data_IF_304903823677
#
_entry.id   IF_304903823677
#
_cell.length_a   1.000
_cell.length_b   1.000
_cell.length_c   1.000
_cell.angle_alpha   90.00
_cell.angle_beta   90.00
_cell.angle_gamma   90.00
#
_symmetry.space_group_name_H-M   'P 1'
#
loop_
_entity.id
_entity.type
_entity.pdbx_description
1 polymer ?
#
# COMPACT_ATOMS: atom_id res chain seq x y z
N UNK A 1 15.38 -23.83 -11.57
CA UNK A 1 16.09 -24.18 -10.09
C UNK A 1 15.38 -22.63 -9.49
N UNK A 2 14.75 -23.27 -8.33
CA UNK A 2 13.60 -22.51 -7.20
C UNK A 2 14.23 -22.23 -5.97
N UNK A 3 14.56 -20.72 -5.98
CA UNK A 3 15.28 -20.14 -4.75
C UNK A 3 14.06 -20.47 -3.64
N UNK A 4 14.50 -20.68 -2.87
CA UNK A 4 13.88 -20.96 -1.66
C UNK A 4 13.77 -19.96 -0.74
N UNK A 5 12.73 -19.14 -0.92
CA UNK A 5 11.92 -17.74 -0.76
C UNK A 5 12.34 -17.71 1.04
N UNK A 6 13.25 -16.88 1.31
CA UNK A 6 13.58 -16.64 2.51
C UNK A 6 12.35 -16.69 3.61
N UNK A 7 12.70 -17.54 4.63
CA UNK A 7 11.33 -17.71 5.75
C UNK A 7 10.19 -17.36 6.17
N UNK A 8 9.96 -16.11 5.39
CA UNK A 8 8.87 -15.01 5.84
C UNK A 8 7.86 -15.11 5.06
N UNK A 9 6.66 -15.30 5.47
CA UNK A 9 5.34 -15.43 4.69
C UNK A 9 5.17 -13.84 3.99
N UNK A 10 5.43 -13.90 2.44
CA UNK A 10 4.88 -12.93 1.72
C UNK A 10 4.53 -13.32 0.11
N UNK A 11 3.66 -12.66 -0.29
CA UNK A 11 2.83 -12.91 -2.05
C UNK A 11 4.04 -12.48 -2.87
N UNK A 12 4.08 -13.74 -3.87
CA UNK A 12 5.05 -13.67 -5.05
C UNK A 12 5.10 -12.33 -5.53
N UNK A 13 3.76 -11.81 -5.54
CA UNK A 13 3.72 -10.50 -6.36
C UNK A 13 4.62 -9.75 -5.23
N UNK A 14 4.58 -9.58 -4.39
CA UNK A 14 4.69 -8.10 -3.03
C UNK A 14 6.22 -8.71 -3.15
N UNK A 15 7.03 -9.96 -3.37
CA UNK A 15 8.65 -10.48 -3.08
C UNK A 15 9.21 -9.49 -4.46
N UNK A 16 8.31 -9.92 -5.55
CA UNK A 16 8.77 -9.16 -6.67
C UNK A 16 8.91 -7.43 -7.58
N UNK A 17 8.04 -6.66 -6.04
CA UNK A 17 7.97 -5.42 -6.04
C UNK A 17 8.38 -4.95 -5.00
N UNK A 18 8.16 -5.05 -4.01
CA UNK A 18 8.91 -4.98 -3.05
C UNK A 18 10.74 -4.76 -3.13
N UNK A 19 11.55 -3.99 -2.35
CA UNK A 19 12.96 -3.51 -1.84
C UNK A 19 13.18 -5.13 -0.97
N UNK A 20 14.30 -5.37 -1.15
CA UNK A 20 14.45 -6.68 -0.03
C UNK A 20 14.97 -6.49 1.01
N UNK A 21 15.23 -5.13 1.45
CA UNK A 21 15.18 -4.00 2.39
C UNK A 21 14.21 -4.59 3.54
N UNK A 22 13.31 -4.25 2.39
CA UNK A 22 11.52 -4.22 3.32
C UNK A 22 10.82 -5.72 3.73
N UNK A 23 11.23 -6.65 2.48
CA UNK A 23 10.46 -8.06 3.07
C UNK A 23 10.15 -8.46 4.17
N UNK A 24 11.72 -8.93 4.76
CA UNK A 24 11.00 -9.09 6.49
C UNK A 24 10.49 -8.46 7.54
N UNK A 25 10.21 -6.65 7.24
CA UNK A 25 9.47 -6.28 8.30
C UNK A 25 8.23 -6.30 7.59
N UNK A 26 7.84 -6.25 5.88
CA UNK A 26 6.79 -6.36 5.66
C UNK A 26 5.76 -7.36 5.96
N UNK A 27 6.40 -8.25 5.42
CA UNK A 27 6.25 -9.82 5.87
C UNK A 27 5.20 -10.02 7.44
N UNK A 28 6.54 -9.81 8.33
CA UNK A 28 5.98 -9.80 10.06
C UNK A 28 4.73 -8.64 9.88
N UNK A 29 4.87 -7.61 9.49
CA UNK A 29 3.68 -6.45 9.58
C UNK A 29 2.16 -7.20 9.39
N UNK A 30 2.19 -7.61 8.19
CA UNK A 30 1.35 -7.35 7.38
C UNK A 30 0.69 -9.26 6.94
N UNK A 31 1.71 -9.96 7.32
CA UNK A 31 1.19 -11.71 6.41
C UNK A 31 1.76 -12.68 7.66
N UNK A 32 0.68 -13.76 7.77
CA UNK A 32 0.63 -15.00 8.52
C UNK A 32 0.90 -16.53 6.93
N UNK A 33 1.01 -17.13 7.57
CA UNK A 33 0.77 -18.35 7.20
C UNK A 33 -0.83 -18.86 7.05
N UNK A 34 -0.84 -19.46 6.01
CA UNK A 34 -2.95 -19.76 6.01
C UNK A 34 -2.51 -20.86 7.16
N UNK A 35 -3.87 -20.70 7.64
CA UNK A 35 -4.62 -21.57 8.57
C UNK A 35 -4.83 -22.77 7.72
N UNK A 36 -5.12 -22.96 6.53
CA UNK A 36 -6.08 -23.70 5.68
C UNK A 36 -5.02 -24.25 5.02
N UNK A 37 -3.62 -23.72 3.97
CA UNK A 37 -2.64 -24.07 3.39
C UNK A 37 -1.43 -23.44 4.34
N UNK A 38 -0.52 -24.22 4.96
CA UNK A 38 0.53 -23.79 5.67
C UNK A 38 1.67 -22.91 4.68
N UNK A 39 1.68 -23.35 3.43
CA UNK A 39 2.86 -23.16 2.34
C UNK A 39 2.41 -22.03 1.94
N UNK A 40 0.68 -21.62 2.34
CA UNK A 40 0.12 -20.22 1.73
C UNK A 40 0.36 -19.17 2.08
N UNK A 41 1.16 -17.74 1.67
CA UNK A 41 1.41 -16.70 2.40
C UNK A 41 -0.42 -15.93 2.19
N UNK A 42 -0.97 -15.66 3.29
CA UNK A 42 -1.88 -14.83 3.32
C UNK A 42 -1.75 -12.95 4.34
N UNK A 43 -2.47 -12.51 3.55
CA UNK A 43 -2.34 -10.84 4.10
C UNK A 43 -3.25 -11.11 5.69
N UNK A 44 -2.77 -10.75 6.16
CA UNK A 44 -3.70 -10.29 7.79
C UNK A 44 -4.57 -8.77 7.95
N UNK A 45 -5.45 -9.15 7.38
CA UNK A 45 -6.20 -8.06 6.98
C UNK A 45 -6.54 -7.51 8.43
N UNK A 46 -6.52 -8.05 9.56
CA UNK A 46 -7.06 -8.05 10.92
C UNK A 46 -5.97 -6.77 11.96
N UNK A 47 -4.81 -6.98 10.90
CA UNK A 47 -3.43 -5.82 11.41
C UNK A 47 -3.53 -4.47 10.53
N UNK A 48 -4.73 -4.64 9.79
CA UNK A 48 -4.38 -3.53 8.71
C UNK A 48 -5.69 -2.04 9.52
N UNK A 49 -5.28 -1.90 10.26
CA UNK A 49 -5.72 -0.73 11.27
C UNK A 49 -5.38 0.88 11.37
N UNK A 50 -4.13 1.57 10.61
CA UNK A 50 -3.79 2.76 9.93
C UNK A 50 -3.37 2.74 9.66
N UNK A 51 -2.99 3.68 8.25
CA UNK A 51 -2.71 4.32 7.22
C UNK A 51 -0.93 4.26 7.14
N UNK A 52 -0.21 4.80 7.94
CA UNK A 52 1.47 4.58 8.05
C UNK A 52 1.72 3.74 9.13
N UNK A 53 2.92 3.19 8.66
CA UNK A 53 3.48 1.86 8.87
C UNK A 53 5.06 1.87 8.67
N UNK A 54 5.50 1.84 9.55
CA UNK A 54 7.05 2.33 9.89
C UNK A 54 8.40 0.82 10.29
N UNK A 55 9.18 1.03 9.10
CA UNK A 55 10.29 -0.27 9.89
C UNK A 55 11.03 -0.46 11.35
N UNK A 56 11.15 -1.15 11.86
CA UNK A 56 11.60 -0.59 12.99
C UNK A 56 13.14 -0.36 13.16
N UNK A 57 13.01 0.99 13.97
CA UNK A 57 14.12 1.90 13.88
C UNK A 57 15.57 1.10 14.82
N UNK A 58 16.96 1.38 14.46
CA UNK A 58 17.68 1.00 15.09
C UNK A 58 17.82 1.26 16.17
N UNK A 59 17.90 0.13 17.23
CA UNK A 59 18.16 0.74 18.75
C UNK A 59 19.53 1.10 18.82
N UNK A 60 19.42 2.53 19.32
CA UNK A 60 21.31 3.44 19.69
C UNK A 60 21.95 2.29 20.91
N UNK A 61 22.17 1.23 20.40
CA UNK A 61 23.25 0.16 21.21
C UNK A 61 24.39 0.70 21.24
N UNK A 62 25.18 1.65 21.83
CA UNK A 62 26.35 2.35 21.43
C UNK A 62 27.67 1.22 21.43
N UNK A 63 27.24 -0.08 21.74
CA UNK A 63 28.28 -1.56 22.10
C UNK A 63 28.22 -2.11 20.47
N UNK A 64 27.23 -2.49 19.86
CA UNK A 64 26.91 -2.94 18.51
C UNK A 64 26.61 -2.20 17.34
N UNK A 65 27.01 -2.57 16.16
CA UNK A 65 27.44 -2.08 15.27
C UNK A 65 25.74 -2.39 14.53
N UNK A 66 24.80 -1.52 14.20
CA UNK A 66 23.72 -1.48 13.96
C UNK A 66 23.84 -2.22 12.69
N UNK A 67 22.88 -3.18 12.08
CA UNK A 67 23.37 -4.00 10.34
C UNK A 67 22.39 -2.72 9.39
N UNK A 68 23.25 -2.48 8.73
CA UNK A 68 23.12 -1.47 7.40
C UNK A 68 21.30 -1.57 7.12
N UNK A 69 20.99 -2.54 7.08
CA UNK A 69 19.59 -3.09 6.72
C UNK A 69 18.65 -2.15 7.08
N UNK A 70 18.91 -1.88 9.10
CA UNK A 70 17.57 -0.55 9.36
C UNK A 70 17.67 0.62 9.62
N UNK A 71 18.77 1.20 8.27
CA UNK A 71 18.60 2.70 8.24
C UNK A 71 17.78 2.74 6.60
N UNK A 72 17.61 1.57 6.00
CA UNK A 72 17.29 2.11 4.53
C UNK A 72 16.04 1.07 4.26
N UNK A 73 15.21 0.70 5.49
CA UNK A 73 13.59 0.53 5.73
C UNK A 73 12.75 1.69 4.82
N UNK A 74 11.81 1.35 4.08
CA UNK A 74 11.13 2.61 3.87
C UNK A 74 9.92 2.46 4.53
N UNK A 75 9.01 3.73 4.92
CA UNK A 75 8.12 3.63 5.26
C UNK A 75 6.64 3.00 4.53
N UNK A 76 5.45 2.39 4.85
CA UNK A 76 4.30 2.00 3.86
C UNK A 76 3.28 3.05 4.08
N UNK A 77 2.90 3.30 3.06
CA UNK A 77 1.25 3.98 2.78
C UNK A 77 0.50 2.54 2.80
N UNK A 78 -0.62 2.38 3.37
CA UNK A 78 -1.85 1.01 3.34
C UNK A 78 -3.16 2.15 2.79
N UNK A 79 -3.33 1.92 1.94
CA UNK A 79 -4.44 2.87 1.14
C UNK A 79 -5.78 1.82 0.97
N UNK A 80 -6.42 1.58 2.05
CA UNK A 80 -7.57 0.60 1.47
C UNK A 80 -8.87 0.99 2.00
N UNK A 81 -9.44 1.70 1.91
CA UNK A 81 -10.61 2.51 2.27
C UNK A 81 -11.84 1.78 2.30
N UNK A 82 -11.91 0.40 1.93
CA UNK A 82 -12.77 -0.22 2.51
C UNK A 82 -12.56 -1.16 3.41
N UNK A 83 -11.74 -1.83 3.92
CA UNK A 83 -10.92 -1.93 4.97
C UNK A 83 -10.50 -1.33 5.77
N UNK A 84 -10.38 -0.24 6.16
CA UNK A 84 -9.66 0.70 7.11
C UNK A 84 -11.01 1.47 8.04
N UNK A 85 -12.15 1.54 7.00
CA UNK A 85 -13.16 2.36 7.30
C UNK A 85 -14.91 2.44 6.68
N UNK A 86 -13.97 0.85 6.16
CA UNK A 86 -15.84 0.30 5.87
C UNK A 86 -16.62 1.21 4.75
N UNK A 87 -16.28 1.64 4.27
CA UNK A 87 -17.33 2.48 3.10
C UNK A 87 -17.88 1.73 2.32
N UNK A 88 -19.11 2.36 1.71
CA UNK A 88 -19.66 1.29 1.10
C UNK A 88 -19.18 2.05 -0.81
N UNK A 89 -18.39 1.78 -1.02
CA UNK A 89 -17.94 2.14 -2.53
C UNK A 89 -18.70 1.34 -3.31
N UNK A 90 -19.15 2.35 -4.37
CA UNK A 90 -20.02 2.17 -5.85
C UNK A 90 -19.09 1.68 -7.22
N UNK A 91 -19.66 0.68 -8.19
CA UNK A 91 -18.98 1.01 -9.41
C UNK A 91 -19.11 2.32 -9.95
N UNK A 92 -17.64 2.84 -10.42
CA UNK A 92 -17.97 3.92 -11.36
C UNK A 92 -18.33 4.12 -12.31
N UNK A 93 -18.67 2.68 -13.31
CA UNK A 93 -18.74 2.39 -14.59
C UNK A 93 -20.40 2.79 -14.73
N UNK A 94 -21.06 3.56 -15.80
CA UNK A 94 -21.74 4.14 -16.06
C UNK A 94 -22.74 3.00 -16.22
N UNK A 95 -22.65 1.69 -16.08
CA UNK A 95 -23.84 0.72 -16.61
C UNK A 95 -23.82 0.01 -15.13
N UNK A 96 -23.20 0.54 -13.89
CA UNK A 96 -23.28 -0.28 -12.86
C UNK A 96 -23.89 0.54 -11.72
N UNK A 97 -24.89 1.49 -12.16
CA UNK A 97 -25.45 2.20 -10.85
C UNK A 97 -26.13 2.09 -9.66
N UNK A 98 -25.08 2.41 -8.86
CA UNK A 98 -25.40 2.39 -7.21
C UNK A 98 -24.64 0.91 -6.79
N UNK A 99 -24.10 -0.11 -7.44
CA UNK A 99 -23.68 -0.94 -7.43
C UNK A 99 -22.48 -1.46 -6.64
N UNK A 100 -22.81 -1.59 -5.19
CA UNK A 100 -21.35 -1.82 -4.05
C UNK A 100 -20.21 -2.82 -5.01
N UNK A 101 -19.28 -1.80 -4.44
CA UNK A 101 -18.08 -3.10 -4.90
C UNK A 101 -17.34 -3.86 -3.68
N UNK A 102 -17.11 -5.49 -3.98
CA UNK A 102 -16.83 -6.34 -2.97
C UNK A 102 -15.63 -6.18 -3.20
N UNK A 103 -14.53 -6.55 -2.09
CA UNK A 103 -13.20 -6.94 -1.89
C UNK A 103 -12.77 -7.82 -3.27
N UNK A 104 -11.65 -7.59 -3.30
CA UNK A 104 -10.63 -8.61 -4.53
C UNK A 104 -9.60 -9.08 -4.29
N UNK A 105 -9.15 -8.89 -3.40
CA UNK A 105 -7.70 -9.16 -2.51
C UNK A 105 -6.69 -7.36 -2.37
N UNK A 106 -5.42 -7.78 -2.01
CA UNK A 106 -4.53 -7.51 -2.00
C UNK A 106 -4.39 -6.76 -3.76
N UNK A 107 -3.68 -5.34 -4.08
CA UNK A 107 -3.14 -5.00 -5.15
C UNK A 107 -1.52 -5.62 -5.30
N UNK A 108 -1.37 -6.25 -6.44
CA UNK A 108 0.11 -7.22 -6.61
C UNK A 108 1.21 -6.64 -6.38
N UNK A 109 1.50 -5.04 -7.08
CA UNK A 109 2.46 -4.55 -7.21
C UNK A 109 2.43 -3.33 -6.29
N UNK A 110 3.41 -3.45 -5.43
CA UNK A 110 4.00 -2.33 -4.17
C UNK A 110 4.38 -0.86 -5.34
N UNK A 111 3.75 0.25 -4.85
CA UNK A 111 4.46 1.56 -5.55
C UNK A 111 5.11 2.38 -4.96
N UNK A 112 5.87 2.73 -5.37
CA UNK A 112 7.13 3.33 -4.97
C UNK A 112 6.22 5.54 -4.82
N UNK A 113 5.91 5.72 -4.25
CA UNK A 113 5.55 7.33 -4.12
C UNK A 113 7.24 8.25 -3.84
N UNK A 114 7.52 9.54 -5.13
CA UNK A 114 8.44 10.05 -4.71
C UNK A 114 7.94 10.94 -3.54
N UNK A 115 8.76 11.33 -2.48
CA UNK A 115 8.53 11.97 -1.69
C UNK A 115 9.92 13.12 -1.73
N UNK A 116 10.12 14.47 -0.73
CA UNK A 116 10.92 15.02 -0.50
C UNK A 116 12.01 14.38 0.04
N UNK A 117 12.74 13.98 0.71
CA UNK A 117 13.46 12.89 1.57
C UNK A 117 13.85 12.23 0.42
N UNK A 118 13.42 11.40 -0.51
CA UNK A 118 13.38 10.02 -1.37
C UNK A 118 11.87 9.61 -1.58
N UNK A 119 11.59 8.66 -1.45
CA UNK A 119 10.16 7.95 -1.58
C UNK A 119 9.79 6.96 -0.52
N UNK A 120 8.57 6.57 -0.42
CA UNK A 120 8.06 5.83 0.31
C UNK A 120 6.90 4.89 -0.33
N UNK A 121 6.93 3.77 0.25
CA UNK A 121 6.36 2.57 -0.57
C UNK A 121 4.72 2.45 -0.16
N UNK A 122 4.13 2.24 -1.24
CA UNK A 122 2.36 2.48 -1.05
C UNK A 122 1.80 0.65 -1.60
N UNK A 123 0.76 0.52 -0.58
CA UNK A 123 -0.04 -0.91 -1.04
C UNK A 123 -1.30 -0.54 -1.17
N UNK A 124 -2.33 -1.26 -1.68
CA UNK A 124 -3.76 -0.98 -1.64
C UNK A 124 -4.70 -2.57 -1.82
N UNK A 125 -5.78 -2.38 -1.48
CA UNK A 125 -6.92 -3.55 -1.84
C UNK A 125 -6.93 -3.25 -3.50
N UNK A 126 -7.43 -4.55 -3.83
CA UNK A 126 -8.26 -4.76 -5.17
C UNK A 126 -9.89 -4.92 -5.39
N UNK A 127 -10.66 -3.94 -5.65
CA UNK A 127 -12.01 -3.60 -5.60
C UNK A 127 -12.74 -4.66 -6.48
N UNK A 128 -13.50 -4.91 -6.57
CA UNK A 128 -14.40 -5.39 -7.80
C UNK A 128 -16.05 -5.52 -7.99
N UNK A 129 -16.26 -5.19 -9.24
CA UNK A 129 -17.87 -4.99 -9.22
C UNK A 129 -18.46 -6.23 -9.35
N UNK A 130 -19.46 -6.86 -8.40
CA UNK A 130 -20.38 -8.12 -8.50
C UNK A 130 -20.51 -8.15 -10.21
N UNK A 131 -21.50 -6.71 -10.79
CA UNK A 131 -21.75 -6.95 -11.86
C UNK A 131 -20.99 -7.35 -13.19
N UNK A 132 -20.33 -6.02 -13.62
CA UNK A 132 -19.32 -5.68 -14.64
C UNK A 132 -17.91 -6.57 -14.38
N UNK A 133 -18.22 -7.25 -12.80
CA UNK A 133 -16.71 -8.34 -13.22
C UNK A 133 -15.47 -7.68 -13.11
N UNK A 134 -15.39 -5.79 -13.44
CA UNK A 134 -14.16 -5.32 -13.27
C UNK A 134 -13.24 -5.09 -11.88
N UNK A 135 -12.37 -5.02 -12.17
CA UNK A 135 -10.87 -4.71 -10.86
C UNK A 135 -11.50 -3.05 -11.06
N UNK A 136 -11.54 -2.66 -9.58
CA UNK A 136 -11.66 -1.44 -9.59
C UNK A 136 -10.71 -0.66 -8.53
N UNK A 137 -9.58 -0.02 -8.36
CA UNK A 137 -8.63 0.92 -7.58
C UNK A 137 -9.05 1.56 -6.87
N UNK A 138 -8.60 1.41 -5.44
CA UNK A 138 -9.32 2.54 -4.71
C UNK A 138 -8.46 4.22 -4.69
N UNK A 139 -7.68 4.38 -5.21
CA UNK A 139 -7.16 5.55 -5.54
C UNK A 139 -7.33 6.53 -7.27
N UNK A 140 -8.54 5.67 -7.64
CA UNK A 140 -9.26 5.87 -8.65
C UNK A 140 -10.13 7.63 -8.46
N UNK A 141 -9.54 8.66 -8.90
CA UNK A 141 -10.35 9.57 -9.22
C UNK A 141 -11.96 9.28 -8.67
N UNK A 142 -12.58 8.45 -9.23
CA UNK A 142 -14.21 8.48 -9.43
C UNK A 142 -14.05 7.72 -8.05
N UNK A 143 -13.39 6.67 -7.27
CA UNK A 143 -13.34 6.12 -5.95
C UNK A 143 -13.33 7.09 -4.86
N UNK A 144 -12.13 8.05 -5.23
CA UNK A 144 -11.57 8.96 -4.38
C UNK A 144 -12.66 10.24 -4.10
N UNK A 145 -13.63 10.21 -5.07
CA UNK A 145 -14.40 11.13 -5.44
C UNK A 145 -15.97 11.28 -3.96
N UNK A 146 -15.90 9.78 -4.08
CA UNK A 146 -17.23 8.69 -3.29
C UNK A 146 -16.96 9.05 -1.50
N UNK A 147 -15.23 9.07 -1.32
CA UNK A 147 -15.29 9.61 0.27
C UNK A 147 -15.33 11.06 0.86
N UNK A 148 -15.71 10.77 2.29
CA UNK A 148 -15.99 12.16 2.77
C UNK A 148 -14.35 13.09 2.45
N UNK A 149 -14.47 14.24 2.82
CA UNK A 149 -13.84 15.24 2.58
C UNK A 149 -12.07 14.98 3.69
N UNK A 150 -12.54 14.58 4.58
CA UNK A 150 -11.36 14.70 5.99
C UNK A 150 -10.87 12.99 5.31
N UNK A 151 -11.31 11.95 5.01
CA UNK A 151 -10.95 10.57 4.21
C UNK A 151 -10.26 10.70 3.31
N UNK A 152 -10.81 11.56 2.56
CA UNK A 152 -9.96 12.08 0.87
C UNK A 152 -8.59 12.69 0.93
N UNK A 153 -8.56 13.75 1.93
CA UNK A 153 -7.26 14.59 2.45
C UNK A 153 -6.27 13.57 3.08
N UNK A 154 -6.39 12.31 3.76
CA UNK A 154 -5.73 11.57 3.55
C UNK A 154 -4.47 10.94 2.88
N UNK A 155 -4.84 10.97 1.67
CA UNK A 155 -4.43 10.50 0.70
C UNK A 155 -3.57 11.05 0.07
N UNK A 156 -2.25 10.83 0.24
CA UNK A 156 -1.21 12.24 -0.05
C UNK A 156 -0.47 11.78 -1.32
N UNK A 157 -0.24 10.85 -2.21
CA UNK A 157 -0.39 11.11 -3.80
C UNK A 157 -1.26 11.23 -4.44
N UNK A 158 -0.48 11.31 -5.79
CA UNK A 158 -0.90 12.24 -6.90
C UNK A 158 -0.21 11.00 -7.83
N UNK A 159 -1.30 10.48 -8.60
CA UNK A 159 -1.05 9.31 -9.29
C UNK A 159 -1.02 9.94 -10.71
N UNK A 160 -0.01 9.76 -11.51
CA UNK A 160 0.53 9.96 -13.30
C UNK A 160 0.37 8.67 -13.77
N UNK A 161 1.03 8.86 -14.98
CA UNK A 161 0.56 7.53 -15.80
C UNK A 161 1.35 6.53 -15.41
N UNK A 162 2.51 6.84 -14.83
CA UNK A 162 3.26 5.67 -14.92
C UNK A 162 4.18 6.05 -13.01
N UNK A 163 4.10 6.84 -12.64
CA UNK A 163 4.84 7.40 -11.33
C UNK A 163 3.45 7.81 -10.47
N UNK A 164 4.05 7.78 -9.16
CA UNK A 164 3.42 8.88 -8.05
C UNK A 164 3.97 9.44 -7.18
N UNK A 165 3.87 10.46 -7.30
CA UNK A 165 4.10 11.28 -6.31
C UNK A 165 3.93 12.39 -5.19
N UNK A 166 3.67 12.52 -4.30
CA UNK A 166 4.00 13.10 -2.76
C UNK A 166 2.98 14.42 -3.53
N UNK A 167 1.81 14.89 -2.90
CA UNK A 167 1.65 16.29 -2.73
C UNK A 167 2.51 17.31 -2.20
N UNK A 168 3.12 16.79 -0.84
CA UNK A 168 4.17 17.78 -0.59
C UNK A 168 5.22 18.05 -1.69
N UNK A 169 5.36 17.37 -2.70
CA UNK A 169 6.44 17.55 -3.46
C UNK A 169 6.17 18.64 -4.50
N UNK A 170 4.72 18.69 -5.04
CA UNK A 170 4.40 19.05 -6.14
C UNK A 170 4.39 20.82 -5.29
N UNK A 171 3.54 20.41 -4.07
CA UNK A 171 3.74 22.10 -3.25
C UNK A 171 4.48 23.02 -3.12
N UNK A 172 6.07 21.98 -3.03
CA UNK A 172 7.10 22.90 -2.40
C UNK A 172 7.67 23.16 -4.59
N UNK A 173 7.55 22.68 -5.26
CA UNK A 173 7.68 22.96 -6.76
C UNK A 173 7.14 23.85 -7.01
N UNK A 174 5.54 24.16 -6.39
CA UNK A 174 4.60 25.80 -6.92
C UNK A 174 5.44 26.66 -6.37
N UNK A 175 5.83 26.47 -4.91
CA UNK A 175 5.98 27.62 -4.17
C UNK A 175 7.49 28.78 -4.53
N UNK A 176 8.53 27.31 -5.30
CA UNK A 176 9.45 27.79 -6.11
C UNK A 176 9.50 28.39 -7.32
N UNK A 177 8.52 28.19 -7.98
CA UNK A 177 8.27 29.28 -9.33
C UNK A 177 7.83 30.39 -9.12
N UNK A 178 7.15 30.72 -7.75
CA UNK A 178 6.39 32.08 -7.94
C UNK A 178 7.16 33.09 -6.86
N UNK A 179 8.44 32.72 -6.45
CA UNK A 179 8.84 33.42 -5.96
C UNK A 179 10.53 34.15 -6.68
#
# INVERSE_FOLDING_TARGET
MCLISGGFPLSQAWWDSLPQVDHAWVSKAFFRWSSSNPDTPELDYSRIHKLWWYPAQPALIHNLCPGIDRYFGHRLFVWMPKRLWKYVLVCPHSHCTGVELSHAGSYPIVKKVLDIDGYYLMVTEYLKCPDCRRKVIPWSAAVLAQLDVGHRSEFPAIPTYKYFCNKRVARMLRLTLNG
#
